data_IF_474484314715
#
_entry.id   IF_474484314715
#
_cell.length_a   1.000
_cell.length_b   1.000
_cell.length_c   1.000
_cell.angle_alpha   90.00
_cell.angle_beta   90.00
_cell.angle_gamma   90.00
#
_symmetry.space_group_name_H-M   'P 1'
#
loop_
_entity.id
_entity.type
_entity.pdbx_description
1 polymer ?
#
# COMPACT_ATOMS: atom_id res chain seq x y z
N UNK A 1 -0.24 17.34 5.63
CA UNK A 1 -0.32 19.16 5.39
C UNK A 1 -0.24 20.01 6.51
N UNK A 2 -0.60 20.07 7.13
CA UNK A 2 0.01 20.86 8.75
C UNK A 2 1.38 20.50 9.28
N UNK A 3 1.83 19.35 9.28
CA UNK A 3 3.03 18.79 9.68
C UNK A 3 4.49 19.62 8.60
N UNK A 4 3.75 19.79 7.32
CA UNK A 4 4.41 20.45 6.44
C UNK A 4 4.62 21.58 6.18
N UNK A 5 3.51 21.89 6.55
CA UNK A 5 3.61 23.38 6.95
C UNK A 5 4.02 24.47 8.39
N UNK A 6 3.95 23.37 9.13
CA UNK A 6 4.89 24.05 10.46
C UNK A 6 6.36 23.56 10.23
N UNK A 7 6.58 22.45 9.45
CA UNK A 7 8.04 22.16 9.00
C UNK A 7 8.78 21.84 8.17
N UNK A 8 8.72 22.36 6.60
CA UNK A 8 8.53 22.11 5.36
C UNK A 8 10.08 21.34 5.34
N UNK A 9 11.12 21.16 6.14
CA UNK A 9 12.22 20.39 5.99
C UNK A 9 12.12 19.05 6.69
N UNK A 10 11.10 18.21 7.51
CA UNK A 10 11.30 17.40 7.68
C UNK A 10 10.46 16.20 6.59
N UNK A 11 11.21 15.59 5.85
CA UNK A 11 10.89 14.30 5.08
C UNK A 11 10.32 13.44 5.27
N UNK A 12 10.00 13.07 6.83
CA UNK A 12 8.56 11.90 6.75
C UNK A 12 7.51 12.60 6.96
N UNK A 13 7.78 14.16 6.73
CA UNK A 13 5.94 14.37 6.35
C UNK A 13 5.58 15.14 5.28
N UNK A 14 6.75 15.05 4.52
CA UNK A 14 6.68 15.45 3.10
C UNK A 14 6.91 14.10 2.65
N UNK A 15 7.00 13.11 2.72
CA UNK A 15 6.56 11.58 1.95
C UNK A 15 5.15 11.12 2.30
N UNK A 16 4.93 11.18 3.96
CA UNK A 16 3.71 11.02 4.32
C UNK A 16 2.34 11.69 3.64
N UNK A 17 2.65 13.17 3.39
CA UNK A 17 1.62 14.08 2.59
C UNK A 17 1.99 13.59 1.31
N UNK A 18 2.46 12.89 0.53
CA UNK A 18 3.17 12.63 -0.84
C UNK A 18 1.94 11.43 -0.90
N UNK A 19 2.19 10.44 -0.67
CA UNK A 19 1.52 9.14 -0.10
C UNK A 19 -0.05 9.66 0.18
N UNK A 20 -0.58 10.19 0.79
CA UNK A 20 -1.50 10.56 1.22
C UNK A 20 -2.54 11.20 0.25
N UNK A 21 -1.76 12.60 -0.76
CA UNK A 21 -2.52 13.29 -1.97
C UNK A 21 -2.47 11.87 -2.90
N UNK A 22 -1.80 10.76 -3.15
CA UNK A 22 -1.88 9.76 -4.03
C UNK A 22 -3.04 8.93 -3.80
N UNK A 23 -2.61 8.13 -2.62
CA UNK A 23 -4.33 7.55 -2.08
C UNK A 23 -5.63 7.75 -1.97
N UNK A 24 -5.54 9.28 -0.91
CA UNK A 24 -6.89 9.91 -1.02
C UNK A 24 -7.44 10.42 -2.12
N UNK A 25 -6.94 10.93 -2.83
CA UNK A 25 -7.22 12.66 -3.65
C UNK A 25 -6.96 12.20 -5.02
N UNK A 26 -6.36 11.48 -5.42
CA UNK A 26 -5.71 10.44 -6.87
C UNK A 26 -4.89 12.07 -6.80
N UNK A 27 -4.00 13.17 -6.34
CA UNK A 27 -3.40 14.04 -6.54
C UNK A 27 -1.98 13.50 -6.92
N UNK A 28 -2.25 12.55 -8.14
CA UNK A 28 -0.38 12.21 -8.72
C UNK A 28 0.38 13.48 -8.84
N UNK A 29 0.45 14.00 -9.12
CA UNK A 29 1.94 15.17 -9.76
C UNK A 29 2.04 15.87 -8.42
N UNK A 30 1.08 16.57 -7.37
CA UNK A 30 1.83 16.49 -5.78
C UNK A 30 2.01 15.86 -5.66
N UNK A 31 1.68 14.29 -5.30
CA UNK A 31 2.15 13.11 -4.33
C UNK A 31 3.75 12.66 -4.85
N UNK A 32 3.70 12.80 -6.43
CA UNK A 32 5.45 12.97 -6.73
C UNK A 32 5.77 13.88 -6.63
N UNK A 33 5.21 15.01 -6.68
CA UNK A 33 6.50 16.29 -6.01
C UNK A 33 7.05 16.78 -4.82
N UNK A 34 5.70 16.12 -3.48
CA UNK A 34 6.39 15.88 -1.94
C UNK A 34 7.21 14.36 -1.67
N UNK A 35 6.80 13.32 -2.49
CA UNK A 35 8.16 12.52 -2.23
C UNK A 35 9.23 12.74 -2.72
N UNK A 36 9.53 13.06 -3.97
CA UNK A 36 10.81 13.90 -4.42
C UNK A 36 11.57 14.60 -3.70
N UNK A 37 10.68 15.78 -2.76
CA UNK A 37 11.14 16.71 -1.90
C UNK A 37 11.92 15.83 -0.76
N UNK A 38 10.69 14.92 0.17
CA UNK A 38 10.89 14.09 0.91
C UNK A 38 12.10 13.33 0.56
N UNK A 39 12.89 12.81 -0.72
CA UNK A 39 13.89 11.94 -0.76
C UNK A 39 15.27 13.07 -0.99
N UNK A 40 15.06 14.21 -1.48
CA UNK A 40 15.81 14.90 -1.78
C UNK A 40 16.54 16.50 -0.17
N UNK A 41 15.15 15.97 1.02
CA UNK A 41 15.72 16.54 2.46
C UNK A 41 16.26 15.38 2.79
N UNK A 42 16.32 13.88 2.87
CA UNK A 42 16.65 12.74 3.49
C UNK A 42 17.12 11.63 2.16
N UNK A 43 18.12 11.57 1.98
CA UNK A 43 17.96 10.76 0.78
C UNK A 43 18.14 9.15 1.34
N UNK A 44 18.36 9.23 2.53
CA UNK A 44 18.49 7.60 3.70
C UNK A 44 16.89 7.57 4.28
N UNK A 45 15.99 8.26 3.39
CA UNK A 45 14.61 7.62 4.10
C UNK A 45 13.77 7.33 3.20
N UNK A 46 14.23 5.28 3.81
CA UNK A 46 13.52 4.02 3.10
C UNK A 46 12.00 4.78 2.88
N UNK A 47 11.08 5.02 3.86
CA UNK A 47 9.76 5.10 3.46
C UNK A 47 9.47 5.69 2.20
N UNK A 48 10.10 7.17 2.29
CA UNK A 48 10.25 7.73 1.03
C UNK A 48 10.25 7.01 -0.19
N UNK A 49 11.27 6.40 -0.08
CA UNK A 49 11.37 5.29 -1.32
C UNK A 49 10.62 3.87 -1.92
N UNK A 50 9.70 3.75 -0.52
CA UNK A 50 9.06 2.83 -0.90
C UNK A 50 7.61 3.49 -1.31
N UNK A 51 7.21 4.39 -0.31
CA UNK A 51 6.17 5.22 -1.16
C UNK A 51 6.10 6.09 -2.69
N UNK A 52 7.42 6.09 -3.48
CA UNK A 52 7.72 6.56 -4.28
C UNK A 52 7.36 5.56 -5.28
N UNK A 53 7.91 4.06 -4.50
CA UNK A 53 8.08 3.17 -5.73
C UNK A 53 6.38 2.53 -6.14
N UNK A 54 4.94 2.94 -5.05
CA UNK A 54 4.31 2.37 -4.96
C UNK A 54 3.38 3.55 -6.05
N UNK A 55 3.53 4.86 -6.24
CA UNK A 55 2.96 5.42 -6.66
C UNK A 55 3.46 5.15 -8.24
N UNK A 56 5.22 4.74 -8.72
CA UNK A 56 5.28 4.61 -9.75
C UNK A 56 4.99 3.24 -10.32
N UNK A 57 4.67 2.48 -9.51
CA UNK A 57 3.70 1.22 -9.78
C UNK A 57 2.18 1.21 -10.44
N UNK A 58 1.39 2.00 -9.76
CA UNK A 58 0.58 2.05 -10.02
C UNK A 58 0.41 3.21 -11.20
N UNK A 59 1.35 4.59 -11.71
CA UNK A 59 1.22 4.94 -13.06
C UNK A 59 2.20 3.84 -13.91
N UNK A 60 2.58 2.43 -13.66
CA UNK A 60 3.19 1.57 -15.01
C UNK A 60 4.35 1.72 -15.07
N UNK A 61 5.34 2.93 -14.50
CA UNK A 61 6.29 2.98 -14.55
C UNK A 61 7.04 1.96 -13.65
N UNK A 62 6.80 0.63 -14.03
CA UNK A 62 7.26 -0.50 -13.17
C UNK A 62 9.01 -0.59 -13.25
N UNK A 63 9.66 -0.66 -14.50
CA UNK A 63 11.07 -0.28 -14.10
C UNK A 63 11.93 0.63 -13.41
N UNK A 64 11.36 1.98 -13.50
CA UNK A 64 11.68 2.73 -12.31
C UNK A 64 11.47 2.91 -10.65
N UNK A 65 9.92 2.33 -10.99
CA UNK A 65 9.58 1.77 -9.58
C UNK A 65 10.40 0.66 -8.69
N UNK A 66 10.58 -0.40 -9.61
CA UNK A 66 11.67 -1.55 -8.72
C UNK A 66 12.94 -1.02 -8.68
N UNK A 67 13.32 0.16 -8.98
CA UNK A 67 14.58 0.98 -8.56
C UNK A 67 14.31 1.78 -7.15
N UNK A 68 13.57 2.85 -7.02
CA UNK A 68 12.89 2.96 -5.81
C UNK A 68 12.77 2.03 -4.88
N UNK A 69 11.90 0.53 -4.85
CA UNK A 69 11.44 -0.15 -4.33
C UNK A 69 12.88 -0.95 -3.74
N UNK A 70 13.99 -1.21 -4.25
CA UNK A 70 14.93 -1.95 -4.39
C UNK A 70 15.54 -1.43 -3.31
N UNK A 71 15.64 0.48 -3.60
CA UNK A 71 16.75 1.17 -2.70
C UNK A 71 15.59 0.87 -1.25
N UNK A 72 14.78 1.28 -0.99
CA UNK A 72 14.01 1.60 -0.25
C UNK A 72 13.92 -0.06 0.79
N UNK A 73 14.45 -0.93 -0.13
CA UNK A 73 14.58 -2.60 0.66
C UNK A 73 15.88 -2.57 1.43
N UNK A 74 16.86 -1.79 0.53
CA UNK A 74 18.30 -1.74 0.91
C UNK A 74 18.83 -1.42 2.39
N UNK A 75 17.88 0.10 2.19
CA UNK A 75 18.37 1.31 3.85
C UNK A 75 17.41 0.74 5.05
N UNK A 76 16.31 0.08 4.68
CA UNK A 76 15.59 -1.25 5.75
C UNK A 76 14.91 -2.57 5.31
N UNK A 77 16.27 -3.37 5.28
CA UNK A 77 15.84 -4.85 4.69
C UNK A 77 14.80 -5.61 6.01
N UNK A 78 14.85 -4.96 7.18
CA UNK A 78 14.38 -5.67 8.24
C UNK A 78 12.96 -5.75 8.27
N UNK A 79 11.90 -4.73 7.51
CA UNK A 79 10.88 -4.65 7.08
C UNK A 79 10.55 -5.44 6.30
N UNK A 80 9.54 -6.63 6.40
CA UNK A 80 9.12 -7.44 5.25
C UNK A 80 8.07 -7.04 4.78
N UNK A 81 7.43 -5.83 4.77
CA UNK A 81 6.80 -5.04 3.55
C UNK A 81 7.78 -4.13 2.72
N UNK A 82 8.87 -4.42 2.89
CA UNK A 82 9.74 -3.50 1.82
C UNK A 82 9.93 -4.43 0.99
N UNK A 83 10.14 -5.78 1.06
CA UNK A 83 10.51 -6.79 0.48
C UNK A 83 9.48 -7.46 -0.68
N UNK A 84 8.20 -7.13 0.18
CA UNK A 84 7.12 -7.55 -0.31
C UNK A 84 6.54 -6.48 -1.34
N UNK A 85 6.68 -4.91 -0.84
CA UNK A 85 6.55 -4.16 -2.27
C UNK A 85 7.56 -4.15 -3.48
N UNK A 86 8.68 -5.21 -3.45
CA UNK A 86 9.40 -5.54 -4.86
C UNK A 86 8.40 -6.60 -5.36
N UNK A 87 8.27 -7.48 -4.67
CA UNK A 87 7.30 -8.51 -5.31
C UNK A 87 6.19 -7.99 -5.85
N UNK A 88 5.41 -7.34 -5.07
CA UNK A 88 4.37 -7.08 -5.23
C UNK A 88 4.21 -5.57 -6.32
N UNK A 89 5.31 -4.61 -6.82
CA UNK A 89 5.50 -4.25 -8.05
C UNK A 89 5.52 -5.51 -9.35
N UNK A 90 6.24 -6.61 -9.23
CA UNK A 90 6.57 -7.31 -9.95
C UNK A 90 5.28 -8.30 -9.98
N UNK A 91 4.39 -8.48 -9.37
CA UNK A 91 3.25 -8.94 -9.85
C UNK A 91 2.15 -7.51 -10.92
N UNK A 92 2.11 -6.70 -10.51
CA UNK A 92 1.62 -5.48 -11.65
C UNK A 92 2.28 -5.48 -12.62
N UNK A 93 3.50 -5.54 -12.27
CA UNK A 93 4.33 -5.47 -13.75
C UNK A 93 4.24 -7.02 -14.79
N UNK A 94 3.22 -7.69 -14.19
CA UNK A 94 2.53 -9.03 -14.84
C UNK A 94 4.04 -9.89 -14.94
N UNK A 95 5.20 -9.64 -14.40
CA UNK A 95 6.61 -10.78 -13.97
C UNK A 95 6.34 -11.47 -13.50
N UNK A 96 5.24 -12.66 -13.34
CA UNK A 96 4.56 -13.42 -12.32
C UNK A 96 5.75 -14.00 -11.87
N UNK A 97 6.55 -14.61 -13.17
CA UNK A 97 7.46 -15.53 -12.38
C UNK A 97 8.67 -15.03 -11.42
N UNK A 98 9.66 -14.27 -11.59
CA UNK A 98 9.88 -12.98 -10.81
C UNK A 98 8.80 -12.90 -9.51
N UNK A 99 7.77 -12.31 -9.56
CA UNK A 99 7.21 -12.15 -8.23
C UNK A 99 7.44 -12.98 -7.81
N UNK A 100 6.58 -14.62 -8.07
CA UNK A 100 6.80 -16.05 -7.32
C UNK A 100 8.31 -16.08 -6.69
N UNK A 101 9.34 -16.01 -6.97
CA UNK A 101 10.59 -15.94 -6.68
C UNK A 101 10.53 -15.21 -5.17
N UNK A 102 10.48 -14.08 -5.89
CA UNK A 102 10.61 -12.69 -4.53
C UNK A 102 9.77 -13.05 -3.48
N UNK A 103 8.19 -13.44 -3.59
CA UNK A 103 7.29 -14.12 -2.56
C UNK A 103 7.97 -15.31 -1.77
N UNK A 104 8.44 -16.19 -2.46
CA UNK A 104 8.74 -17.71 -2.08
C UNK A 104 9.76 -17.05 -0.98
N UNK A 105 11.16 -15.59 -1.43
CA UNK A 105 11.75 -14.94 -0.37
C UNK A 105 11.16 -14.63 0.53
N UNK A 106 10.35 -13.78 0.56
CA UNK A 106 9.50 -13.41 1.52
C UNK A 106 8.79 -13.97 2.71
N UNK A 107 8.08 -15.18 2.28
CA UNK A 107 7.84 -16.42 3.22
C UNK A 107 9.01 -16.92 3.93
N UNK A 108 9.70 -17.01 3.44
CA UNK A 108 10.79 -18.14 3.91
C UNK A 108 11.79 -17.32 4.68
N UNK A 109 11.86 -15.90 4.38
CA UNK A 109 12.75 -15.03 5.56
C UNK A 109 11.60 -14.37 6.67
N UNK A 110 10.45 -14.13 6.25
CA UNK A 110 9.43 -14.40 7.14
C UNK A 110 8.35 -14.54 7.50
N UNK A 111 8.20 -15.78 7.95
CA UNK A 111 7.24 -16.93 8.03
C UNK A 111 6.27 -16.68 8.55
N UNK A 112 5.88 -15.12 9.32
CA UNK A 112 5.22 -14.52 10.60
C UNK A 112 4.56 -13.58 9.45
N UNK A 113 4.63 -13.36 8.39
CA UNK A 113 3.85 -12.08 7.53
C UNK A 113 3.14 -12.53 6.49
N UNK A 114 1.87 -12.37 7.01
CA UNK A 114 0.61 -13.10 6.54
C UNK A 114 0.62 -12.44 5.07
N UNK A 115 0.50 -11.47 4.78
CA UNK A 115 0.94 -10.38 3.35
C UNK A 115 1.81 -10.82 2.25
N UNK A 116 2.79 -11.98 2.93
CA UNK A 116 3.68 -12.67 2.23
C UNK A 116 2.56 -13.60 1.40
N UNK A 117 2.14 -14.52 2.30
CA UNK A 117 1.45 -15.30 2.23
C UNK A 117 0.48 -15.20 1.24
N UNK A 118 -0.48 -14.14 1.50
CA UNK A 118 -1.34 -13.42 0.44
C UNK A 118 -0.84 -13.21 -0.65
N UNK A 119 0.22 -12.24 -1.13
CA UNK A 119 0.87 -11.93 -2.15
C UNK A 119 1.33 -13.11 -2.85
N UNK A 120 2.00 -14.35 -2.37
CA UNK A 120 2.43 -15.59 -2.71
C UNK A 120 1.59 -16.14 -3.39
N UNK A 121 0.22 -16.27 -2.96
CA UNK A 121 -1.03 -16.83 -2.77
C UNK A 121 -1.77 -15.97 -4.71
N UNK A 122 -1.99 -14.65 -4.56
CA UNK A 122 -2.33 -14.17 -6.07
C UNK A 122 -1.19 -14.01 -6.79
N UNK A 123 0.06 -14.36 -6.52
CA UNK A 123 0.83 -14.51 -8.03
C UNK A 123 0.83 -16.17 -8.37
N UNK A 124 0.56 -17.11 -7.35
CA UNK A 124 0.30 -18.83 -7.87
C UNK A 124 -0.99 -18.73 -8.46
N UNK A 125 -1.95 -17.68 -8.39
CA UNK A 125 -3.35 -17.81 -9.15
C UNK A 125 -3.29 -17.00 -10.12
N UNK A 126 -2.35 -16.27 -10.67
CA UNK A 126 -2.16 -16.22 -11.87
C UNK A 126 -1.11 -16.92 -12.99
N UNK A 127 -0.19 -17.35 -12.36
CA UNK A 127 0.19 -18.49 -12.64
C UNK A 127 -0.42 -20.06 -13.08
N UNK A 128 -1.95 -19.96 -12.24
CA UNK A 128 -2.18 -21.22 -12.62
C UNK A 128 -1.83 -22.50 -11.80
N UNK A 129 -1.75 -21.80 -10.71
CA UNK A 129 -0.87 -22.67 -9.75
C UNK A 129 -2.09 -23.24 -8.63
N UNK A 130 -3.42 -23.43 -8.57
CA UNK A 130 -4.41 -23.14 -7.80
C UNK A 130 -4.83 -23.91 -6.62
N UNK A 131 -3.81 -24.93 -6.72
CA UNK A 131 -3.88 -26.09 -5.44
C UNK A 131 -2.35 -25.23 -4.13
N UNK A 132 -1.41 -24.87 -4.99
CA UNK A 132 -0.88 -23.78 -3.79
C UNK A 132 -1.23 -22.86 -3.50
N UNK A 133 -2.13 -22.19 -4.52
CA UNK A 133 -2.61 -20.76 -4.22
C UNK A 133 -3.24 -20.49 -2.88
N UNK A 134 -4.46 -21.72 -3.11
CA UNK A 134 -5.15 -22.41 -1.54
C UNK A 134 -4.61 -22.53 -0.63
N UNK A 135 -3.33 -23.34 -0.31
CA UNK A 135 -2.10 -23.56 0.51
C UNK A 135 -1.90 -22.11 1.14
N UNK A 136 -1.40 -21.73 0.28
CA UNK A 136 -0.91 -20.04 1.20
C UNK A 136 -1.42 -18.96 1.33
N UNK A 137 -2.77 -18.84 0.86
CA UNK A 137 -4.03 -18.48 0.92
C UNK A 137 -4.39 -18.77 2.50
N UNK A 138 -4.83 -19.96 3.08
CA UNK A 138 -4.87 -20.70 4.14
C UNK A 138 -4.02 -20.18 4.79
N UNK A 139 -2.27 -20.07 5.06
CA UNK A 139 -1.66 -19.66 5.54
C UNK A 139 -1.70 -17.89 6.07
N UNK A 140 -2.00 -17.29 4.56
CA UNK A 140 -2.01 -16.03 5.04
C UNK A 140 -3.40 -15.72 6.18
N UNK A 141 -4.57 -16.25 5.66
CA UNK A 141 -5.61 -16.01 6.63
C UNK A 141 -5.60 -16.77 8.36
N UNK A 142 -4.56 -17.82 8.66
CA UNK A 142 -3.97 -17.78 9.87
C UNK A 142 -3.66 -17.09 10.63
N UNK A 143 -2.17 -16.62 9.69
CA UNK A 143 -1.93 -15.56 10.30
C UNK A 143 -2.23 -14.51 10.92
N UNK A 144 -3.00 -13.56 9.66
CA UNK A 144 -3.55 -12.31 9.81
C UNK A 144 -4.93 -12.58 10.45
N UNK A 145 -5.92 -13.81 10.75
CA UNK A 145 -7.04 -13.76 11.72
C UNK A 145 -8.04 -13.70 10.73
N UNK A 146 -9.33 -14.00 10.88
CA UNK A 146 -10.12 -14.49 10.37
C UNK A 146 -11.08 -13.19 10.53
N UNK A 147 -11.00 -12.19 9.13
CA UNK A 147 -11.55 -10.66 8.70
C UNK A 147 -11.93 -10.76 7.93
N UNK A 148 -12.48 -9.68 7.31
CA UNK A 148 -13.01 -9.14 6.09
C UNK A 148 -11.57 -9.15 5.25
N UNK A 149 -10.60 -9.31 5.11
CA UNK A 149 -9.71 -9.30 4.08
C UNK A 149 -9.60 -11.02 4.14
N UNK A 150 -9.75 -11.86 4.94
CA UNK A 150 -9.93 -13.08 5.12
C UNK A 150 -10.62 -13.76 4.50
N UNK A 151 -11.86 -13.24 4.24
CA UNK A 151 -13.31 -13.52 3.47
C UNK A 151 -13.17 -12.97 2.07
N UNK A 152 -12.21 -12.19 1.60
CA UNK A 152 -12.11 -11.50 0.04
C UNK A 152 -11.19 -12.56 -0.24
N UNK A 153 -10.18 -12.69 0.32
CA UNK A 153 -9.06 -13.74 0.12
C UNK A 153 -9.58 -15.02 -0.40
N UNK A 154 -10.22 -15.91 0.38
CA UNK A 154 -11.30 -16.60 0.22
C UNK A 154 -12.06 -16.63 -1.19
N UNK A 155 -12.53 -15.56 -1.64
CA UNK A 155 -13.58 -16.05 -3.02
C UNK A 155 -12.54 -15.68 -4.09
N UNK A 156 -11.30 -14.80 -3.90
CA UNK A 156 -10.77 -15.14 -4.80
C UNK A 156 -9.50 -16.62 -5.27
N UNK A 157 -9.50 -17.01 -3.62
CA UNK A 157 -9.01 -18.47 -4.22
C UNK A 157 -9.79 -19.29 -4.36
N UNK A 158 -10.75 -19.33 -4.09
CA UNK A 158 -11.95 -20.49 -4.29
C UNK A 158 -12.36 -20.45 -5.75
N UNK A 159 -12.85 -18.90 -5.98
CA UNK A 159 -13.23 -19.05 -7.48
C UNK A 159 -11.81 -19.32 -8.33
N UNK A 160 -10.91 -19.50 -8.64
CA UNK A 160 -9.86 -19.71 -9.25
C UNK A 160 -9.36 -21.25 -9.21
N UNK A 161 -9.94 -21.45 -7.88
CA UNK A 161 -10.02 -23.23 -8.05
C UNK A 161 -10.89 -24.12 -8.17
N UNK A 162 -11.64 -23.43 -9.07
CA UNK A 162 -13.37 -24.22 -9.70
C UNK A 162 -14.13 -24.45 -8.41
N UNK A 163 -13.85 -23.85 -7.18
CA UNK A 163 -14.82 -23.80 -6.04
C UNK A 163 -15.69 -22.78 -5.80
N UNK A 164 -16.31 -23.28 -6.94
CA UNK A 164 -17.46 -21.94 -7.14
C UNK A 164 -18.36 -22.04 -6.30
N UNK A 165 -19.52 -22.90 -6.13
CA UNK A 165 -20.09 -22.79 -4.90
C UNK A 165 -19.48 -21.61 -3.32
N UNK A 166 -18.34 -22.06 -3.06
CA UNK A 166 -17.74 -22.09 -2.34
C UNK A 166 -16.98 -20.60 -1.91
N UNK A 167 -16.72 -19.83 -3.09
CA UNK A 167 -16.68 -18.91 -4.06
C UNK A 167 -18.01 -18.15 -3.77
N UNK A 168 -18.85 -18.23 -4.42
CA UNK A 168 -20.15 -17.82 -4.23
C UNK A 168 -20.64 -17.50 -2.74
N UNK A 169 -20.47 -18.13 -1.69
CA UNK A 169 -20.95 -18.65 -0.49
C UNK A 169 -20.20 -17.29 0.04
N UNK A 170 -19.05 -17.34 0.19
CA UNK A 170 -17.83 -16.38 0.49
C UNK A 170 -18.87 -14.41 -0.16
N UNK A 171 -18.59 -14.79 -1.57
CA UNK A 171 -19.10 -13.23 -1.58
C UNK A 171 -20.51 -13.19 -1.02
N UNK A 172 -21.76 -13.96 -1.08
CA UNK A 172 -23.14 -13.46 -0.50
C UNK A 172 -22.78 -13.18 1.06
N UNK A 173 -22.15 -13.73 1.55
CA UNK A 173 -21.30 -13.49 3.15
C UNK A 173 -20.88 -12.35 3.12
N UNK A 174 -19.94 -11.73 2.20
CA UNK A 174 -19.54 -10.14 2.17
C UNK A 174 -20.40 -9.00 1.85
N UNK A 175 -21.44 -9.29 1.27
CA UNK A 175 -22.88 -8.42 0.61
C UNK A 175 -23.61 -8.49 1.49
N UNK A 176 -23.51 -9.43 2.23
CA UNK A 176 -24.47 -9.46 3.85
C UNK A 176 -23.88 -8.82 4.67
N UNK A 177 -22.09 -8.73 4.98
CA UNK A 177 -21.64 -7.96 5.69
C UNK A 177 -21.63 -6.19 5.59
N UNK A 178 -21.69 -5.90 3.92
CA UNK A 178 -21.71 -5.04 3.61
C UNK A 178 -22.69 -3.82 3.77
N UNK A 179 -23.91 -4.65 4.10
CA UNK A 179 -25.12 -3.73 4.82
C UNK A 179 -24.83 -2.86 5.89
N UNK A 180 -23.79 -3.57 7.01
CA UNK A 180 -24.03 -3.15 8.18
C UNK A 180 -22.48 -2.38 8.52
N UNK A 181 -21.56 -3.14 7.83
CA UNK A 181 -19.92 -2.14 7.80
C UNK A 181 -19.71 -2.10 6.62
N UNK A 182 -18.53 -0.99 6.71
CA UNK A 182 -17.58 -0.85 5.42
C UNK A 182 -17.16 -2.11 4.68
N UNK A 183 -17.27 -2.89 3.64
CA UNK A 183 -16.64 -3.76 3.08
C UNK A 183 -15.80 -3.13 1.71
N UNK A 184 -14.67 -3.39 1.52
CA UNK A 184 -14.31 -2.67 -0.04
C UNK A 184 -14.58 -3.03 -1.20
N UNK A 185 -15.86 -2.29 -1.88
CA UNK A 185 -16.32 -2.53 -3.12
C UNK A 185 -15.08 -2.82 -4.39
N UNK A 186 -14.02 -2.65 -4.24
CA UNK A 186 -13.17 -2.43 -5.08
C UNK A 186 -12.68 -3.80 -4.62
N UNK A 187 -12.60 -4.67 -3.65
CA UNK A 187 -11.78 -5.88 -3.76
C UNK A 187 -12.98 -6.95 -3.64
N UNK A 188 -14.30 -6.22 -3.29
CA UNK A 188 -15.29 -7.14 -3.73
C UNK A 188 -15.32 -7.30 -5.51
N UNK A 189 -15.11 -6.47 -6.02
CA UNK A 189 -15.43 -6.21 -7.58
C UNK A 189 -13.73 -7.42 -8.25
N UNK A 190 -12.61 -7.98 -7.48
CA UNK A 190 -11.42 -8.50 -7.82
C UNK A 190 -12.21 -10.24 -7.43
N UNK A 191 -13.42 -10.28 -6.85
CA UNK A 191 -13.86 -11.59 -6.91
C UNK A 191 -14.74 -11.86 -7.55
N UNK A 192 -15.48 -10.80 -8.02
CA UNK A 192 -16.70 -11.25 -8.88
C UNK A 192 -16.14 -11.22 -10.40
N UNK A 193 -14.67 -10.67 -10.20
CA UNK A 193 -14.43 -11.10 -11.66
C UNK A 193 -13.64 -12.37 -12.52
N UNK A 194 -13.25 -13.13 -10.72
CA UNK A 194 -12.73 -14.49 -10.39
C UNK A 194 -13.75 -15.67 -10.81
N UNK A 195 -15.31 -14.83 -10.00
CA UNK A 195 -16.37 -15.97 -10.43
C UNK A 195 -16.93 -15.83 -11.76
N UNK A 196 -16.21 -14.77 -12.44
CA UNK A 196 -17.16 -14.65 -13.87
C UNK A 196 -18.42 -13.87 -14.20
N UNK A 197 -18.93 -13.28 -12.68
CA UNK A 197 -19.74 -12.44 -12.95
C UNK A 197 -19.20 -10.75 -12.72
N UNK A 198 -19.18 -10.59 -14.10
CA UNK A 198 -18.61 -9.59 -14.72
C UNK A 198 -18.96 -7.77 -14.51
N UNK A 199 -20.60 -8.06 -14.98
CA UNK A 199 -21.47 -7.36 -14.62
C UNK A 199 -21.62 -6.97 -12.76
N UNK A 200 -21.71 -7.55 -12.31
CA UNK A 200 -21.48 -6.90 -10.91
C UNK A 200 -20.25 -6.86 -10.74
N UNK A 201 -19.27 -7.03 -11.10
CA UNK A 201 -17.30 -6.47 -10.85
C UNK A 201 -17.79 -5.25 -11.06
N UNK A 202 -18.03 -4.63 -12.38
CA UNK A 202 -18.95 -3.26 -12.98
C UNK A 202 -19.17 -2.51 -11.89
N UNK A 203 -20.83 -3.00 -11.17
CA UNK A 203 -21.61 -2.17 -10.56
C UNK A 203 -20.68 -2.25 -9.07
N UNK A 204 -19.96 -2.87 -8.95
CA UNK A 204 -18.68 -2.72 -7.36
C UNK A 204 -17.77 -1.86 -7.79
N UNK A 205 -16.98 -1.77 -8.79
CA UNK A 205 -15.89 -0.45 -9.39
C UNK A 205 -16.75 0.65 -9.19
N UNK A 206 -17.90 0.84 -9.53
CA UNK A 206 -18.84 1.86 -9.99
C UNK A 206 -19.21 2.33 -7.95
N UNK A 207 -19.57 1.20 -7.66
CA UNK A 207 -19.70 1.98 -5.88
C UNK A 207 -18.63 2.11 -5.49
N UNK A 208 -17.10 1.42 -5.73
CA UNK A 208 -16.03 2.16 -5.06
C UNK A 208 -15.13 3.62 -5.70
N UNK A 209 -15.72 3.81 -7.03
CA UNK A 209 -15.76 5.18 -7.25
C UNK A 209 -16.61 6.30 -6.41
N UNK A 210 -17.63 5.67 -6.51
CA UNK A 210 -18.79 6.75 -5.46
C UNK A 210 -18.41 7.38 -3.67
N UNK A 211 -17.75 6.20 -3.55
CA UNK A 211 -17.08 6.38 -2.09
C UNK A 211 -15.78 6.93 -1.87
N UNK A 212 -14.97 7.14 -3.47
CA UNK A 212 -13.67 7.67 -3.32
C UNK A 212 -12.80 6.96 -2.53
N UNK A 213 -12.87 5.43 -2.77
CA UNK A 213 -12.22 4.17 -2.34
C UNK A 213 -10.44 4.37 -3.04
N UNK A 214 -9.95 4.62 -1.99
CA UNK A 214 -8.14 4.37 -2.23
C UNK A 214 -7.39 3.44 -2.98
N UNK A 215 -8.10 2.28 -3.57
CA UNK A 215 -7.77 1.16 -3.76
C UNK A 215 -7.68 1.12 -5.77
N UNK A 216 -8.99 2.16 -5.93
CA UNK A 216 -8.94 2.71 -7.25
C UNK A 216 -7.12 3.10 -8.06
N UNK A 217 -6.66 3.58 -6.84
CA UNK A 217 -5.30 3.62 -7.31
C UNK A 217 -4.20 2.89 -7.95
N UNK A 218 -4.72 1.12 -7.44
CA UNK A 218 -4.47 0.25 -8.72
C UNK A 218 -4.95 0.14 -10.05
N UNK A 219 -6.43 0.48 -9.90
CA UNK A 219 -7.59 -0.03 -11.41
C UNK A 219 -7.10 0.12 -12.59
N UNK A 220 -6.07 0.33 -12.92
CA UNK A 220 -5.29 0.78 -13.98
C UNK A 220 -4.40 -0.47 -14.72
N UNK A 221 -3.76 -1.16 -13.17
CA UNK A 221 -2.38 -1.85 -13.68
C UNK A 221 -2.80 -3.08 -13.01
N UNK A 222 -4.28 -3.49 -12.23
CA UNK A 222 -4.30 -5.00 -11.63
C UNK A 222 -5.07 -5.93 -12.73
N UNK A 223 -3.65 -6.73 -12.72
CA UNK A 223 -3.92 -7.78 -13.57
C UNK A 223 -5.66 -8.71 -13.46
N UNK A 224 -6.16 -8.76 -12.42
CA UNK A 224 -7.54 -9.57 -12.30
C UNK A 224 -8.34 -8.93 -13.20
N UNK A 225 -8.15 -7.26 -13.22
CA UNK A 225 -9.60 -6.83 -14.38
C UNK A 225 -8.83 -7.24 -15.51
N UNK A 226 -8.29 -7.58 -15.85
CA UNK A 226 -7.87 -7.98 -17.94
C UNK A 226 -9.12 -8.19 -18.44
N UNK A 227 -9.82 -9.41 -17.72
CA UNK A 227 -11.12 -9.79 -18.57
C UNK A 227 -12.27 -8.48 -18.75
N UNK A 228 -12.19 -7.68 -17.82
CA UNK A 228 -13.18 -6.42 -17.62
C UNK A 228 -12.69 -5.20 -18.13
N UNK A 229 -11.77 -5.07 -18.77
CA UNK A 229 -11.49 -4.02 -19.33
C UNK A 229 -12.08 -3.38 -20.54
N UNK A 230 -12.37 -4.10 -20.99
CA UNK A 230 -13.11 -3.95 -22.60
C UNK A 230 -14.56 -3.24 -22.73
N UNK A 231 -14.80 -3.15 -21.40
CA UNK A 231 -16.22 -2.65 -20.88
C UNK A 231 -16.21 -1.02 -20.74
N UNK A 232 -16.67 -0.35 -21.43
CA UNK A 232 -17.06 1.12 -21.62
C UNK A 232 -17.09 1.98 -20.19
N UNK A 233 -17.84 0.88 -19.36
CA UNK A 233 -17.73 1.78 -18.13
C UNK A 233 -16.37 1.75 -17.17
N UNK A 234 -16.05 0.69 -17.30
CA UNK A 234 -14.46 0.20 -16.89
C UNK A 234 -13.20 1.92 -17.01
N UNK A 235 -13.14 2.03 -18.82
CA UNK A 235 -12.68 3.50 -18.81
C UNK A 235 -13.49 4.64 -18.26
N UNK A 236 -14.39 4.53 -18.15
CA UNK A 236 -15.73 5.77 -17.90
C UNK A 236 -14.72 6.00 -15.84
N UNK A 237 -14.82 4.90 -15.38
CA UNK A 237 -14.25 5.13 -13.62
C UNK A 237 -12.70 5.48 -13.88
N UNK A 238 -12.12 4.66 -14.30
CA UNK A 238 -10.70 5.33 -14.99
C UNK A 238 -10.23 6.73 -15.28
N UNK A 239 -11.06 7.10 -16.01
CA UNK A 239 -11.45 8.63 -16.14
C UNK A 239 -11.49 9.81 -15.27
N UNK A 240 -12.30 9.06 -14.13
CA UNK A 240 -12.89 9.58 -13.37
C UNK A 240 -12.30 9.72 -11.93
N UNK A 241 -11.06 8.60 -11.89
CA UNK A 241 -9.82 8.68 -10.76
C UNK A 241 -8.82 9.45 -11.02
N UNK A 242 -8.71 10.38 -12.48
CA UNK A 242 -7.57 10.93 -12.79
C UNK A 242 -6.62 9.74 -13.61
N UNK A 243 -6.53 8.94 -13.82
CA UNK A 243 -6.05 7.67 -14.36
C UNK A 243 -5.45 8.39 -15.23
N UNK A 244 -5.88 9.57 -16.39
CA UNK A 244 -6.31 10.21 -17.39
C UNK A 244 -4.70 9.74 -18.29
N UNK A 245 -3.28 9.73 -17.21
CA UNK A 245 -1.71 10.14 -17.84
C UNK A 245 -1.70 8.41 -18.97
N UNK A 246 -2.80 7.54 -18.89
CA UNK A 246 -1.83 6.19 -19.23
C UNK A 246 -2.46 5.56 -19.87
N UNK A 247 -3.58 5.46 -19.88
CA UNK A 247 -5.21 4.29 -20.49
C UNK A 247 -6.43 5.33 -20.86
N UNK A 248 -6.36 6.23 -21.83
CA UNK A 248 -7.64 6.54 -22.60
C UNK A 248 -7.73 5.45 -23.36
N UNK A 249 -9.26 5.22 -23.23
CA UNK A 249 -10.04 4.28 -24.06
C UNK A 249 -8.87 2.82 -23.81
N UNK A 250 -8.70 2.17 -22.93
CA UNK A 250 -8.34 0.73 -22.64
C UNK A 250 -9.22 -0.29 -23.42
N UNK A 251 -10.40 -0.59 -23.37
CA UNK A 251 -10.97 -1.07 -24.00
C UNK A 251 -10.94 -1.21 -25.74
N UNK A 252 -10.49 0.30 -26.23
CA UNK A 252 -10.12 0.75 -27.38
C UNK A 252 -8.43 0.58 -28.21
N UNK A 253 -7.58 0.27 -26.81
CA UNK A 253 -6.15 0.03 -27.22
C UNK A 253 -5.68 -0.77 -27.23
N UNK A 254 -6.33 -2.09 -27.27
CA UNK A 254 -5.44 -3.26 -27.26
C UNK A 254 -4.62 -3.48 -26.42
N UNK A 255 -3.92 -2.43 -25.61
CA UNK A 255 -3.08 -2.78 -24.82
C UNK A 255 -3.28 -3.22 -24.04
N UNK A 256 -1.67 -4.76 -23.36
CA UNK A 256 -1.90 -5.63 -23.13
C UNK A 256 -0.37 -5.18 -21.69
N UNK A 257 -1.07 -4.78 -20.31
CA UNK A 257 0.11 -4.72 -19.92
C UNK A 257 1.15 -5.95 -19.53
N UNK A 258 2.58 -5.77 -19.99
CA UNK A 258 3.94 -6.86 -19.33
C UNK A 258 3.91 -7.21 -20.73
N UNK A 259 4.24 -6.82 -21.68
CA UNK A 259 5.37 -7.44 -22.96
C UNK A 259 6.27 -6.76 -23.54
N UNK A 260 6.34 -5.90 -22.95
CA UNK A 260 8.02 -4.88 -22.75
C UNK A 260 8.61 -5.14 -21.88
N UNK A 261 9.02 -6.33 -22.40
CA UNK A 261 11.07 -6.78 -21.77
C UNK A 261 11.54 -5.41 -21.74
N UNK A 262 11.49 -4.31 -22.95
CA UNK A 262 12.70 -3.29 -23.40
C UNK A 262 12.46 -2.12 -22.87
N UNK A 263 12.28 -1.90 -21.85
CA UNK A 263 12.02 -0.46 -21.19
C UNK A 263 11.35 0.61 -22.40
N UNK A 264 10.99 0.38 -23.11
CA UNK A 264 10.46 1.24 -24.28
C UNK A 264 9.04 1.40 -24.57
N UNK A 265 8.53 1.70 -22.99
CA UNK A 265 7.24 2.24 -23.12
C UNK A 265 7.51 3.72 -23.70
N UNK A 266 7.18 3.96 -24.43
CA UNK A 266 6.68 5.57 -25.49
C UNK A 266 6.06 6.50 -24.71
N UNK A 267 7.06 6.75 -23.72
CA UNK A 267 6.90 8.37 -22.54
C UNK A 267 5.92 9.17 -23.23
N UNK A 268 4.66 9.76 -23.04
CA UNK A 268 4.08 10.85 -23.54
C UNK A 268 4.93 12.18 -22.99
N UNK A 269 5.91 11.84 -21.66
CA UNK A 269 6.63 12.96 -21.53
C UNK A 269 8.05 12.57 -20.83
N UNK A 270 9.02 12.64 -21.48
CA UNK A 270 9.88 12.56 -20.90
C UNK A 270 10.98 13.52 -20.02
N UNK A 271 10.32 13.44 -18.84
CA UNK A 271 10.84 14.30 -17.88
C UNK A 271 10.70 13.40 -16.02
N UNK A 272 11.50 12.60 -16.43
CA UNK A 272 12.01 11.85 -14.91
C UNK A 272 12.64 10.87 -14.56
N UNK A 273 14.38 11.16 -15.25
CA UNK A 273 15.37 10.17 -14.96
C UNK A 273 16.10 11.07 -14.18
N UNK A 274 15.67 10.68 -12.74
CA UNK A 274 15.98 11.71 -11.20
C UNK A 274 17.15 11.08 -11.15
N UNK A 275 18.89 11.49 -11.35
CA UNK A 275 19.69 10.86 -10.88
C UNK A 275 19.48 11.84 -9.36
N UNK A 276 19.73 11.20 -8.35
CA UNK A 276 19.65 11.79 -7.03
C UNK A 276 21.10 11.59 -6.98
N UNK A 277 22.00 12.80 -6.62
CA UNK A 277 23.54 12.88 -6.53
C UNK A 277 23.79 12.60 -4.74
N UNK A 278 24.13 11.45 -4.88
CA UNK A 278 24.62 10.61 -3.72
C UNK A 278 26.11 11.46 -3.67
N UNK A 279 26.36 12.30 -3.10
CA UNK A 279 27.58 13.34 -3.54
C UNK A 279 28.51 12.73 -2.31
N UNK A 280 30.33 12.65 -2.84
CA UNK A 280 30.92 11.72 -2.26
C UNK A 280 31.42 12.45 -0.68
N UNK A 281 31.53 11.32 -0.16
CA UNK A 281 32.60 11.29 1.40
C UNK A 281 31.81 12.32 2.25
N UNK A 282 31.24 11.70 3.41
CA UNK A 282 31.13 11.81 5.17
C UNK A 282 32.34 11.98 5.64
N UNK A 283 33.75 12.70 4.93
CA UNK A 283 34.87 12.97 5.65
C UNK A 283 35.12 14.60 5.51
N UNK A 284 34.29 15.17 6.38
CA UNK A 284 34.63 16.86 6.84
C UNK A 284 33.46 17.94 7.31
N UNK A 285 32.36 17.44 7.72
CA UNK A 285 31.40 18.38 8.28
C UNK A 285 31.59 17.97 9.53
N UNK A 286 32.23 19.02 10.28
CA UNK A 286 32.58 19.34 11.65
C UNK A 286 30.95 20.03 11.89
N UNK A 287 30.59 19.41 13.07
CA UNK A 287 29.35 19.37 13.76
C UNK A 287 29.28 21.40 14.07
N UNK A 288 28.42 21.90 13.66
CA UNK A 288 27.96 23.08 14.09
C UNK A 288 28.17 23.55 15.88
N UNK A 289 29.16 23.90 16.22
CA UNK A 289 29.08 24.58 17.89
C UNK A 289 28.05 25.39 18.14
N UNK A 290 27.64 24.68 19.41
CA UNK A 290 27.12 25.46 20.51
C UNK A 290 26.87 26.49 20.14
N UNK A 291 25.87 27.20 20.04
CA UNK A 291 25.10 28.94 20.55
C UNK A 291 23.86 28.83 21.40
N UNK A 292 24.51 28.37 22.65
CA UNK A 292 23.42 28.44 23.57
C UNK A 292 23.36 29.78 23.69
N UNK A 293 22.05 30.63 22.87
CA UNK A 293 21.01 31.42 23.38
C UNK A 293 19.89 31.82 23.97
N UNK A 294 20.09 32.04 25.29
CA UNK A 294 19.03 32.59 26.40
C UNK A 294 17.62 32.48 26.32
N UNK A 295 16.26 31.84 26.11
CA UNK A 295 15.24 32.54 26.28
C UNK A 295 14.38 32.17 27.21
N UNK A 296 13.82 32.66 28.28
CA UNK A 296 12.82 32.45 29.35
C UNK A 296 11.77 32.13 29.21
N UNK A 297 11.32 30.52 29.15
CA UNK A 297 9.71 30.59 29.50
C UNK A 297 9.85 29.27 29.87
N UNK A 298 9.07 28.76 31.51
CA UNK A 298 8.86 27.52 31.99
C UNK A 298 7.87 26.38 31.55
N UNK A 299 6.95 26.42 30.56
CA UNK A 299 6.22 25.54 29.88
C UNK A 299 6.60 24.75 28.93
N UNK A 300 7.53 25.12 28.63
CA UNK A 300 8.36 24.46 27.40
C UNK A 300 9.35 23.09 27.81
N UNK A 301 9.98 23.22 28.87
CA UNK A 301 10.20 21.75 29.81
C UNK A 301 9.48 21.17 30.45
N UNK A 302 8.15 21.27 30.39
CA UNK A 302 7.28 20.46 30.70
C UNK A 302 6.43 18.96 29.63
N UNK A 303 7.04 19.21 28.59
CA UNK A 303 6.79 18.65 27.43
C UNK A 303 7.56 17.89 27.00
N UNK A 304 8.82 18.43 26.54
CA UNK A 304 9.92 17.58 26.15
C UNK A 304 10.44 16.64 27.49
N UNK A 305 9.86 16.69 28.92
CA UNK A 305 10.42 15.66 29.92
C UNK A 305 9.60 14.41 29.86
N UNK A 306 7.71 14.20 28.89
CA UNK A 306 7.25 13.87 29.07
C UNK A 306 6.95 12.77 27.62
N UNK A 307 7.66 12.76 27.25
CA UNK A 307 8.12 12.31 25.65
C UNK A 307 9.14 11.06 26.14
N UNK A 308 10.25 11.28 26.52
CA UNK A 308 11.38 10.55 27.04
C UNK A 308 11.03 9.59 28.23
N UNK A 309 10.58 9.54 28.86
CA UNK A 309 9.81 8.46 30.40
C UNK A 309 8.81 7.51 29.47
N UNK A 310 8.53 7.76 28.22
CA UNK A 310 8.07 6.83 27.55
C UNK A 310 9.01 5.72 26.90
N UNK A 311 9.68 5.69 26.87
CA UNK A 311 10.98 4.54 26.13
C UNK A 311 12.13 3.81 26.89
N UNK A 312 12.05 4.07 28.18
CA UNK A 312 12.88 3.18 28.84
C UNK A 312 12.21 2.90 30.20
N UNK A 313 10.84 3.29 30.48
CA UNK A 313 10.24 2.54 32.02
C UNK A 313 9.52 1.15 32.58
N UNK A 314 9.53 0.10 30.90
CA UNK A 314 8.87 -0.94 31.29
C UNK A 314 9.70 -2.10 31.94
N UNK A 315 10.59 -2.09 32.36
CA UNK A 315 10.83 -3.25 33.10
C UNK A 315 10.59 -3.00 34.94
N UNK A 316 10.49 -2.15 35.29
CA UNK A 316 10.11 -1.99 37.49
C UNK A 316 8.88 -1.20 37.59
N UNK A 317 7.81 -1.95 37.51
CA UNK A 317 6.78 -1.55 38.15
C UNK A 317 5.86 -2.61 38.90
N UNK A 318 5.75 -3.77 38.40
CA UNK A 318 4.59 -4.13 39.11
C UNK A 318 4.37 -5.01 40.51
N UNK A 319 5.52 -4.27 41.63
CA UNK A 319 5.30 -5.56 42.94
C UNK A 319 4.92 -4.24 44.05
N UNK A 320 4.49 -2.79 43.89
CA UNK A 320 3.82 -2.09 44.55
C UNK A 320 2.56 -1.28 44.83
N UNK A 321 1.26 -2.04 44.02
CA UNK A 321 0.00 -1.13 44.21
C UNK A 321 -0.96 -3.03 43.50
N UNK A 322 -1.41 -3.58 44.80
CA UNK A 322 -2.48 -4.61 45.26
C UNK A 322 -3.67 -3.55 44.87
N UNK A 323 -4.34 -4.15 43.53
CA UNK A 323 -5.50 -3.83 43.72
C UNK A 323 -6.21 -4.16 42.29
N UNK A 324 -7.15 -5.35 42.45
CA UNK A 324 -7.49 -5.73 41.12
C UNK A 324 -8.56 -5.26 40.50
N UNK A 325 -7.78 -4.83 39.26
CA UNK A 325 -8.86 -4.56 37.88
C UNK A 325 -8.23 -5.57 36.96
N UNK A 326 -9.43 -6.12 36.25
CA UNK A 326 -9.42 -7.03 35.05
C UNK A 326 -8.31 -7.25 33.78
N UNK A 327 -7.23 -8.32 34.00
CA UNK A 327 -6.66 -8.53 32.81
C UNK A 327 -7.27 -8.26 31.49
N UNK A 328 -7.22 -7.59 30.86
CA UNK A 328 -7.27 -6.94 29.59
C UNK A 328 -5.19 -7.91 28.84
N UNK A 329 -5.51 -8.94 28.44
CA UNK A 329 -4.70 -9.85 27.79
C UNK A 329 -4.49 -8.77 26.44
N UNK A 330 -3.20 -7.84 26.43
CA UNK A 330 -2.83 -7.16 25.90
C UNK A 330 -1.92 -7.85 25.22
N UNK A 331 -1.99 -8.67 24.05
CA UNK A 331 -0.98 -8.84 22.88
C UNK A 331 -0.02 -8.23 22.58
N UNK A 332 1.53 -8.19 22.71
CA UNK A 332 2.26 -7.31 21.90
C UNK A 332 1.71 -6.82 20.39
N UNK A 333 2.14 -5.64 19.68
CA UNK A 333 1.60 -5.84 18.50
C UNK A 333 2.48 -6.37 17.32
N UNK A 334 1.76 -7.44 17.19
CA UNK A 334 2.97 -8.32 15.80
C UNK A 334 2.43 -8.39 14.71
N UNK A 335 1.15 -7.33 14.10
CA UNK A 335 0.73 -8.29 12.91
C UNK A 335 0.30 -6.23 11.92
N UNK A 336 1.04 -6.53 11.56
CA UNK A 336 0.82 -5.26 10.63
C UNK A 336 -1.14 -5.23 10.76
N UNK A 337 -1.49 -4.09 10.83
CA UNK A 337 -2.97 -3.41 10.68
C UNK A 337 -3.21 -2.75 9.67
N UNK A 338 -3.56 -3.26 8.35
CA UNK A 338 -4.00 -2.26 7.64
C UNK A 338 -5.15 -1.16 8.27
N UNK A 339 -4.32 -0.06 8.95
CA UNK A 339 -5.33 1.14 9.39
C UNK A 339 -6.12 1.48 8.20
N UNK A 340 -7.18 1.34 7.78
CA UNK A 340 -8.45 2.21 7.16
C UNK A 340 -8.98 3.53 8.09
N UNK A 341 -8.32 4.21 7.92
CA UNK A 341 -8.88 5.39 8.70
C UNK A 341 -9.51 6.28 7.41
N UNK A 342 -11.00 6.58 8.26
CA UNK A 342 -11.51 7.62 7.56
C UNK A 342 -11.22 8.83 8.12
N UNK A 343 -10.94 9.63 6.96
CA UNK A 343 -10.50 11.65 7.40
C UNK A 343 -11.36 12.32 6.24
N UNK A 344 -11.65 13.39 7.09
CA UNK A 344 -11.94 14.34 6.42
C UNK A 344 -11.06 15.78 6.18
N UNK A 345 -10.34 15.60 4.64
CA UNK A 345 -10.10 16.53 4.21
C UNK A 345 -10.73 18.67 4.21
N UNK A 346 -10.11 19.11 4.71
CA UNK A 346 -10.57 20.24 4.67
C UNK A 346 -11.10 21.29 3.86
N UNK A 347 -10.38 20.06 2.23
CA UNK A 347 -11.22 21.14 1.28
C UNK A 347 -12.40 20.54 0.51
N UNK A 348 -13.15 19.44 0.74
CA UNK A 348 -14.17 18.82 0.55
C UNK A 348 -14.74 18.74 2.04
N UNK A 349 -16.02 18.64 1.64
CA UNK A 349 -17.67 18.36 3.30
C UNK A 349 -17.16 16.74 2.89
N UNK A 350 -16.63 15.88 2.01
CA UNK A 350 -17.14 14.81 1.67
C UNK A 350 -16.18 14.20 3.00
N UNK A 351 -16.40 12.44 3.21
CA UNK A 351 -15.47 11.24 3.72
C UNK A 351 -14.85 10.49 2.88
N UNK A 352 -13.41 10.88 3.03
CA UNK A 352 -12.13 10.13 2.48
C UNK A 352 -11.72 8.65 2.84
N UNK A 353 -11.87 7.73 2.67
CA UNK A 353 -11.12 6.35 3.38
C UNK A 353 -9.87 5.97 2.64
N UNK A 354 -8.45 6.23 3.37
CA UNK A 354 -7.49 6.42 3.18
C UNK A 354 -6.61 4.63 3.66
N UNK A 355 -5.67 3.98 2.91
CA UNK A 355 -4.87 3.07 3.45
C UNK A 355 -3.84 3.20 3.87
N UNK A 356 -3.52 2.90 5.81
CA UNK A 356 -2.39 3.38 6.14
C UNK A 356 -1.93 1.52 6.83
N UNK A 357 -0.99 1.48 6.32
CA UNK A 357 -0.43 0.50 7.18
C UNK A 357 0.46 1.39 8.85
N UNK A 358 0.15 0.58 10.37
CA UNK A 358 0.15 1.16 11.13
C UNK A 358 1.82 0.82 11.78
#
# INVERSE_FOLDING_TARGET
QKAVDLDPGLSEANATLGFCLHAGNYDWSRAETYLLKALELNPANANAYVWYSIVLFTEGRFSEALQFAERGAELDPLTPFNQHNIAWGLYYARRFGEARERYEKVVRDFPGYGLGHYGLSKVLRALDEPRRALEENEKAITLMGDGLFARIANVEAFAVAGRDEEARMAAVELEALSANRYVSPYQMSLGYVELGDHEKAIEKLEEALESREAWLNWLGVEPAFDPIRNDPRFDAILEKTGYRMLFKRFSESGYRLGHDTDGSLSRPDEKTTLVINEGPDTAGMEAPRTLVGSFPNKVAAAVAGLLILAGIGYFVLPSLIGGGANTINERPFSTPTILVLPFRTVQDDKFNLGVGLS
#
